data_IF_353277493450
#
_entry.id   IF_353277493450
#
_cell.length_a   1.000
_cell.length_b   1.000
_cell.length_c   1.000
_cell.angle_alpha   90.00
_cell.angle_beta   90.00
_cell.angle_gamma   90.00
#
_symmetry.space_group_name_H-M   'P 1'
#
loop_
_entity.id
_entity.type
_entity.pdbx_description
1 polymer ?
#
# COMPACT_ATOMS: atom_id res chain seq x y z
N UNK A 1 -19.42 47.55 -6.06
CA UNK A 1 -20.26 46.49 -6.82
C UNK A 1 -18.98 45.55 -7.09
N UNK A 2 -19.02 43.93 -6.40
CA UNK A 2 -17.67 43.55 -6.60
C UNK A 2 -18.66 42.01 -7.21
N UNK A 3 -18.29 41.52 -8.64
CA UNK A 3 -18.79 40.77 -8.88
C UNK A 3 -17.89 39.60 -8.39
N UNK A 4 -19.42 38.57 -7.72
CA UNK A 4 -18.92 37.32 -7.53
C UNK A 4 -19.08 36.27 -8.47
N UNK A 5 -18.01 36.07 -9.06
CA UNK A 5 -18.51 34.75 -10.27
C UNK A 5 -17.80 33.59 -9.24
N UNK A 6 -18.79 33.04 -8.79
CA UNK A 6 -18.76 31.79 -8.24
C UNK A 6 -18.31 30.57 -9.09
N UNK A 7 -17.67 30.51 -8.93
CA UNK A 7 -16.63 29.48 -9.46
C UNK A 7 -16.63 28.41 -8.71
N UNK A 8 -17.98 27.17 -9.22
CA UNK A 8 -18.45 26.27 -9.04
C UNK A 8 -17.09 25.22 -9.71
N UNK A 9 -16.78 24.30 -8.53
CA UNK A 9 -15.97 23.48 -9.04
C UNK A 9 -16.69 22.49 -9.67
N UNK A 10 -15.87 21.79 -10.61
CA UNK A 10 -16.72 20.95 -11.25
C UNK A 10 -16.58 19.91 -10.21
N UNK A 11 -17.72 19.31 -9.68
CA UNK A 11 -17.19 17.80 -9.31
C UNK A 11 -17.23 16.76 -10.32
N UNK A 12 -16.12 16.28 -10.62
CA UNK A 12 -15.35 14.84 -11.32
C UNK A 12 -16.70 13.21 -10.96
N UNK A 13 -17.99 13.23 -11.43
CA UNK A 13 -18.67 12.31 -11.62
C UNK A 13 -17.43 10.59 -12.10
N UNK A 14 -17.16 10.45 -11.09
CA UNK A 14 -16.31 9.09 -11.21
C UNK A 14 -18.02 8.57 -12.15
N UNK A 15 -18.19 8.09 -13.37
CA UNK A 15 -19.32 7.12 -13.79
C UNK A 15 -18.81 5.49 -13.84
N UNK A 16 -19.63 5.61 -13.05
CA UNK A 16 -19.66 3.73 -13.32
C UNK A 16 -18.88 3.18 -14.42
N UNK A 17 -17.57 2.35 -14.24
CA UNK A 17 -17.24 1.81 -15.66
C UNK A 17 -18.63 0.81 -16.41
N UNK A 18 -17.98 1.14 -17.13
CA UNK A 18 -19.31 0.57 -18.69
C UNK A 18 -19.51 -0.93 -18.46
N UNK A 19 -20.18 -1.66 -18.29
CA UNK A 19 -20.94 -2.88 -17.97
C UNK A 19 -19.78 -3.77 -19.06
N UNK A 20 -19.41 -3.31 -20.10
CA UNK A 20 -18.33 -4.26 -20.51
C UNK A 20 -16.96 -4.03 -19.96
N UNK A 21 -16.41 -3.02 -19.58
CA UNK A 21 -15.44 -3.23 -18.42
C UNK A 21 -15.33 -3.94 -17.55
N UNK A 22 -16.57 -3.90 -16.80
CA UNK A 22 -16.85 -4.49 -15.65
C UNK A 22 -17.07 -6.42 -15.77
N UNK A 23 -17.54 -6.40 -17.09
CA UNK A 23 -17.54 -8.01 -17.75
C UNK A 23 -15.75 -8.48 -18.01
N UNK A 24 -15.17 -7.67 -18.37
CA UNK A 24 -13.79 -7.79 -19.08
C UNK A 24 -12.75 -7.64 -17.73
N UNK A 25 -13.09 -7.05 -17.21
CA UNK A 25 -12.28 -7.03 -15.57
C UNK A 25 -12.61 -8.06 -14.58
N UNK A 26 -14.02 -8.46 -14.83
CA UNK A 26 -14.26 -9.94 -14.02
C UNK A 26 -13.78 -11.26 -14.68
N UNK A 27 -13.67 -11.27 -16.32
CA UNK A 27 -12.94 -12.59 -16.85
C UNK A 27 -11.38 -12.40 -16.47
N UNK A 28 -10.92 -11.70 -16.48
CA UNK A 28 -9.35 -11.16 -16.19
C UNK A 28 -9.32 -11.45 -14.89
N UNK A 29 -9.78 -10.97 -14.03
CA UNK A 29 -9.99 -11.38 -12.43
C UNK A 29 -9.94 -13.12 -12.23
N UNK A 30 -10.97 -13.99 -13.06
CA UNK A 30 -10.98 -15.48 -12.59
C UNK A 30 -10.05 -15.93 -13.70
N UNK A 31 -8.80 -15.28 -14.34
CA UNK A 31 -8.03 -16.09 -14.45
C UNK A 31 -6.61 -16.16 -13.90
N UNK A 32 -6.57 -17.78 -13.53
CA UNK A 32 -5.31 -18.11 -12.60
C UNK A 32 -4.08 -18.08 -13.45
N UNK A 33 -3.04 -16.92 -13.15
CA UNK A 33 -1.67 -17.24 -13.55
C UNK A 33 -1.23 -18.78 -13.77
N UNK A 34 -0.50 -19.12 -15.07
CA UNK A 34 -0.62 -20.57 -14.98
C UNK A 34 0.68 -20.96 -14.33
N UNK A 35 1.12 -22.02 -13.88
CA UNK A 35 1.81 -22.10 -12.39
C UNK A 35 3.21 -21.77 -12.91
N UNK A 36 3.24 -22.72 -14.37
CA UNK A 36 5.07 -22.39 -14.93
C UNK A 36 5.35 -20.99 -15.36
N UNK A 37 4.40 -19.58 -14.84
CA UNK A 37 4.43 -18.86 -14.91
C UNK A 37 4.66 -17.77 -13.87
N UNK A 38 4.73 -18.38 -12.72
CA UNK A 38 4.50 -17.69 -11.70
C UNK A 38 6.41 -18.34 -10.82
N UNK A 39 6.87 -17.12 -10.55
CA UNK A 39 8.62 -16.63 -10.28
C UNK A 39 8.27 -16.95 -8.64
N UNK A 40 9.79 -17.89 -8.16
CA UNK A 40 10.14 -18.30 -7.11
C UNK A 40 9.84 -16.88 -6.18
N UNK A 41 9.31 -17.17 -5.48
CA UNK A 41 9.36 -15.84 -4.08
C UNK A 41 9.83 -15.72 -2.67
N UNK A 42 10.35 -14.69 -2.14
CA UNK A 42 10.70 -14.92 -0.95
C UNK A 42 9.65 -15.93 -0.36
N UNK A 43 10.59 -16.76 1.05
CA UNK A 43 10.16 -17.72 1.71
C UNK A 43 8.75 -17.31 2.74
N UNK A 44 9.14 -16.28 3.11
CA UNK A 44 8.83 -15.38 4.44
C UNK A 44 7.37 -14.83 3.97
N UNK A 45 7.49 -14.67 2.65
CA UNK A 45 6.25 -13.74 1.74
C UNK A 45 5.28 -14.85 1.45
N UNK A 46 5.77 -16.06 1.17
CA UNK A 46 4.62 -17.02 0.44
C UNK A 46 4.30 -17.27 1.92
N UNK A 47 5.33 -17.91 3.40
CA UNK A 47 4.33 -18.14 4.47
C UNK A 47 3.45 -17.34 4.88
N UNK A 48 3.41 -16.01 4.76
CA UNK A 48 2.44 -15.16 5.24
C UNK A 48 0.95 -14.66 4.65
N UNK A 49 1.62 -14.93 3.37
CA UNK A 49 0.50 -14.77 2.21
C UNK A 49 -0.28 -16.74 2.45
N UNK A 50 0.19 -17.43 2.90
CA UNK A 50 -0.49 -18.80 3.27
C UNK A 50 -1.20 -18.58 4.30
N UNK A 51 -1.16 -17.27 5.43
CA UNK A 51 -1.81 -17.23 6.52
C UNK A 51 -1.32 -17.81 8.09
N UNK A 52 -0.16 -18.06 7.68
CA UNK A 52 0.92 -18.63 8.78
C UNK A 52 1.05 -17.35 9.77
N UNK A 53 1.06 -15.98 9.50
CA UNK A 53 1.67 -15.60 10.28
C UNK A 53 1.74 -14.41 9.83
N UNK A 54 2.61 -13.29 10.56
CA UNK A 54 3.32 -11.72 9.48
C UNK A 54 5.02 -12.39 8.78
N UNK A 55 4.95 -11.32 8.07
CA UNK A 55 6.67 -12.01 7.71
C UNK A 55 7.40 -11.68 8.83
N UNK A 56 7.44 -10.91 9.75
CA UNK A 56 8.68 -10.82 10.24
C UNK A 56 8.14 -11.74 11.38
N UNK A 57 7.04 -12.46 12.05
CA UNK A 57 6.87 -13.93 12.00
C UNK A 57 7.84 -15.57 11.35
N UNK A 58 7.23 -15.02 10.19
CA UNK A 58 8.05 -16.23 9.35
C UNK A 58 9.70 -16.41 8.95
N UNK A 59 10.48 -14.77 9.43
CA UNK A 59 11.46 -14.60 9.36
C UNK A 59 12.05 -15.18 10.61
N UNK A 60 11.33 -15.19 11.98
CA UNK A 60 11.66 -15.53 13.20
C UNK A 60 11.83 -16.93 13.10
N UNK A 61 10.56 -17.46 12.62
CA UNK A 61 10.96 -19.25 12.63
C UNK A 61 11.87 -20.21 11.51
N UNK A 62 12.05 -18.90 10.40
CA UNK A 62 13.49 -19.68 9.34
C UNK A 62 14.54 -19.51 10.29
N UNK A 63 14.79 -18.47 10.79
CA UNK A 63 15.80 -18.24 11.65
C UNK A 63 16.06 -19.48 12.96
N UNK A 64 14.91 -19.63 13.55
CA UNK A 64 15.14 -20.94 14.15
C UNK A 64 14.95 -21.81 14.28
N UNK A 65 15.62 -22.27 12.45
CA UNK A 65 15.51 -23.16 12.13
C UNK A 65 14.42 -24.17 11.86
N UNK A 66 13.02 -23.54 11.93
CA UNK A 66 11.14 -24.58 11.89
C UNK A 66 10.86 -24.36 10.77
N UNK A 67 12.05 -24.30 9.38
CA UNK A 67 11.29 -24.03 8.39
C UNK A 67 12.15 -24.88 7.28
N UNK A 68 11.17 -25.78 6.53
CA UNK A 68 12.10 -26.89 5.37
C UNK A 68 12.11 -26.54 3.90
N UNK A 69 12.63 -26.16 3.17
CA UNK A 69 12.14 -26.51 1.58
C UNK A 69 12.83 -27.78 1.16
N UNK A 70 12.41 -28.72 0.34
CA UNK A 70 12.34 -29.89 -0.13
C UNK A 70 13.31 -30.98 0.66
N UNK A 71 12.86 -30.70 2.17
CA UNK A 71 13.71 -31.42 3.06
C UNK A 71 15.01 -31.25 3.86
N UNK A 72 15.90 -29.85 3.28
CA UNK A 72 16.45 -29.25 4.08
C UNK A 72 16.23 -28.00 5.08
N UNK A 73 16.88 -27.40 5.73
CA UNK A 73 16.40 -26.56 6.60
C UNK A 73 16.48 -24.84 6.20
N UNK A 74 15.64 -24.19 5.66
CA UNK A 74 15.76 -23.21 5.13
C UNK A 74 16.59 -21.77 5.78
N UNK A 75 17.04 -21.06 5.28
CA UNK A 75 17.86 -19.77 5.61
C UNK A 75 16.75 -18.62 5.41
N UNK A 76 17.33 -17.38 6.14
CA UNK A 76 16.99 -16.30 5.95
C UNK A 76 17.09 -15.66 4.25
N UNK A 77 16.06 -15.44 3.34
CA UNK A 77 16.42 -14.44 2.33
C UNK A 77 15.83 -15.74 1.55
N UNK A 78 16.18 -17.17 1.79
CA UNK A 78 15.62 -18.12 0.76
C UNK A 78 14.35 -17.81 0.04
N UNK A 79 13.95 -18.21 -0.91
CA UNK A 79 12.93 -19.15 -2.22
C UNK A 79 12.20 -19.72 -2.25
N UNK A 80 11.17 -20.12 -2.43
CA UNK A 80 10.61 -20.99 -3.00
C UNK A 80 9.49 -20.56 -4.31
N UNK A 81 9.79 -22.23 -4.49
CA UNK A 81 9.01 -21.71 -6.16
C UNK A 81 7.45 -22.73 -5.98
N UNK A 82 6.82 -22.33 -7.28
CA UNK A 82 5.88 -23.30 -7.42
C UNK A 82 6.10 -24.90 -7.11
N UNK A 83 6.97 -25.59 -7.23
CA UNK A 83 7.18 -26.49 -7.38
C UNK A 83 7.80 -27.48 -5.86
N UNK A 84 8.32 -26.60 -4.89
CA UNK A 84 9.13 -26.74 -3.85
C UNK A 84 7.66 -27.57 -2.91
N UNK A 85 8.58 -28.06 -2.73
CA UNK A 85 7.63 -28.60 -0.99
C UNK A 85 8.34 -27.89 0.42
N UNK A 86 7.59 -27.35 0.96
CA UNK A 86 7.49 -26.72 2.19
C UNK A 86 6.75 -27.02 3.52
N UNK A 87 7.89 -27.28 4.46
CA UNK A 87 7.61 -27.77 5.82
C UNK A 87 7.73 -26.41 6.99
N UNK A 88 6.62 -26.85 7.67
CA UNK A 88 6.56 -25.49 9.17
C UNK A 88 6.15 -26.59 10.40
N UNK A 89 6.99 -26.05 10.91
CA UNK A 89 7.38 -27.40 12.44
C UNK A 89 7.25 -28.30 11.85
N UNK A 90 7.59 -29.19 10.99
CA UNK A 90 7.28 -30.59 10.65
C UNK A 90 6.02 -30.61 9.63
N UNK A 91 5.21 -29.94 9.64
CA UNK A 91 3.95 -29.61 9.21
C UNK A 91 3.96 -29.47 7.81
N UNK A 92 3.57 -30.31 6.37
CA UNK A 92 3.73 -29.26 5.29
C UNK A 92 2.51 -28.24 5.07
N UNK A 93 3.01 -27.70 4.45
CA UNK A 93 2.18 -26.36 4.14
C UNK A 93 1.82 -26.05 2.42
N UNK A 94 0.72 -25.85 2.21
CA UNK A 94 0.50 -25.29 0.77
C UNK A 94 1.14 -24.13 0.67
N UNK A 95 2.04 -23.74 0.26
CA UNK A 95 2.25 -22.57 -0.33
C UNK A 95 1.03 -21.77 -1.44
N UNK A 96 0.56 -20.22 -0.99
CA UNK A 96 -0.17 -19.99 -2.22
C UNK A 96 0.53 -18.63 -2.82
N UNK A 97 0.86 -18.59 -4.14
CA UNK A 97 1.42 -17.76 -4.40
C UNK A 97 0.12 -16.83 -5.09
N UNK A 98 0.98 -15.52 -5.44
CA UNK A 98 0.62 -14.70 -6.67
C UNK A 98 -0.27 -14.89 -7.84
N UNK A 99 -1.43 -15.68 -7.85
CA UNK A 99 -1.83 -16.20 -9.17
C UNK A 99 -3.12 -15.45 -9.42
N UNK A 100 -3.36 -14.30 -8.66
CA UNK A 100 -4.58 -13.51 -9.65
C UNK A 100 -3.91 -11.92 -9.89
N UNK A 101 -4.20 -11.24 -10.64
CA UNK A 101 -4.20 -9.76 -10.73
C UNK A 101 -5.15 -8.87 -9.52
N UNK A 102 -4.22 -7.94 -9.21
CA UNK A 102 -4.62 -7.52 -7.99
C UNK A 102 -5.44 -6.73 -7.90
N UNK A 103 -6.20 -7.03 -6.64
CA UNK A 103 -7.44 -5.51 -6.76
C UNK A 103 -7.15 -4.62 -5.98
N UNK A 104 -7.60 -3.25 -6.75
CA UNK A 104 -7.03 -1.49 -6.56
C UNK A 104 -8.41 -0.98 -5.54
N UNK A 105 -8.74 -0.43 -4.66
CA UNK A 105 -9.56 0.63 -4.46
C UNK A 105 -9.24 2.26 -4.51
N UNK A 106 -9.32 2.92 -4.59
CA UNK A 106 -9.46 3.87 -4.79
C UNK A 106 -10.30 4.86 -3.23
N UNK A 107 -9.48 5.44 -2.73
CA UNK A 107 -10.50 6.12 -1.26
C UNK A 107 -10.43 6.93 -0.87
N UNK A 108 -11.16 8.06 -0.86
CA UNK A 108 -11.33 9.44 -0.11
C UNK A 108 -11.15 9.40 1.25
N UNK A 109 -10.23 9.25 2.09
CA UNK A 109 -10.21 9.58 3.21
C UNK A 109 -10.58 10.67 4.05
N UNK A 110 -11.20 10.81 4.62
CA UNK A 110 -11.64 12.23 5.53
C UNK A 110 -10.76 12.37 6.50
N UNK A 111 -10.23 13.71 7.05
CA UNK A 111 -9.48 13.89 8.76
C UNK A 111 -10.87 13.13 9.65
N UNK A 112 -9.96 13.01 10.83
CA UNK A 112 -10.41 12.10 11.85
C UNK A 112 -9.76 10.43 11.50
N UNK A 113 -9.55 10.20 10.80
CA UNK A 113 -8.86 8.39 10.45
C UNK A 113 -7.53 8.34 10.43
N UNK A 114 -7.59 7.11 10.97
CA UNK A 114 -5.94 6.63 11.02
C UNK A 114 -5.60 5.44 9.77
N UNK A 115 -4.56 5.42 9.13
CA UNK A 115 -4.14 4.02 8.46
C UNK A 115 -3.56 3.17 9.27
N UNK A 116 -4.18 2.49 9.98
CA UNK A 116 -3.52 1.51 10.83
C UNK A 116 -4.58 0.63 11.52
N UNK A 117 -4.13 -0.80 11.31
CA UNK A 117 -5.28 -1.75 11.50
C UNK A 117 -5.29 -2.19 12.89
N UNK A 118 -4.56 -1.24 14.22
CA UNK A 118 -4.48 -1.55 15.55
C UNK A 118 -3.73 -0.58 16.01
N UNK A 119 -5.11 0.30 16.86
CA UNK A 119 -4.82 1.58 17.41
C UNK A 119 -5.12 1.29 18.99
N UNK A 120 -4.26 1.79 19.55
CA UNK A 120 -4.56 1.48 21.46
C UNK A 120 -5.24 2.48 21.63
N UNK A 121 -5.98 3.95 20.83
CA UNK A 121 -6.65 4.85 21.30
C UNK A 121 -7.98 4.30 20.82
N UNK A 122 -8.10 3.16 20.12
CA UNK A 122 -9.42 3.03 19.59
C UNK A 122 -10.28 4.17 18.58
N UNK A 123 -9.24 4.74 18.05
CA UNK A 123 -9.53 5.71 16.82
C UNK A 123 -10.37 5.00 15.79
N UNK A 124 -11.43 5.47 15.04
CA UNK A 124 -11.63 4.68 13.62
C UNK A 124 -10.74 4.59 12.40
N UNK A 125 -10.53 3.45 12.17
CA UNK A 125 -9.48 2.97 11.14
C UNK A 125 -10.10 3.12 9.82
N UNK A 126 -9.30 3.46 8.53
CA UNK A 126 -10.20 3.34 7.23
C UNK A 126 -9.92 2.24 6.96
N UNK A 127 -9.28 1.06 7.42
CA UNK A 127 -9.64 -0.28 7.23
C UNK A 127 -10.70 -0.99 7.50
N UNK A 128 -11.85 -0.11 8.57
CA UNK A 128 -12.72 -0.61 8.68
C UNK A 128 -14.00 0.02 7.92
N UNK A 129 -13.79 0.23 6.92
CA UNK A 129 -14.28 1.62 5.70
C UNK A 129 -14.44 0.77 4.75
N UNK A 130 -13.34 -0.16 4.20
CA UNK A 130 -12.98 -0.65 3.01
C UNK A 130 -13.85 -2.17 3.01
N UNK A 131 -14.38 -2.44 2.04
CA UNK A 131 -14.98 -3.32 1.80
C UNK A 131 -14.25 -4.86 1.66
N UNK A 132 -14.56 -6.08 2.56
CA UNK A 132 -13.85 -7.11 3.14
C UNK A 132 -13.25 -7.54 1.44
N UNK A 133 -12.41 -8.79 1.79
CA UNK A 133 -12.09 -9.51 0.75
C UNK A 133 -11.74 -10.44 0.59
N UNK A 134 -12.09 -12.12 0.05
CA UNK A 134 -11.62 -13.01 0.17
C UNK A 134 -10.37 -13.50 0.32
N UNK A 135 -9.69 -14.39 1.33
CA UNK A 135 -8.62 -14.73 0.99
C UNK A 135 -7.81 -13.45 1.28
N UNK A 136 -7.75 -12.42 1.49
CA UNK A 136 -6.43 -11.56 1.16
C UNK A 136 -6.80 -10.17 2.08
N UNK A 137 -5.58 -10.03 2.33
CA UNK A 137 -5.71 -8.42 3.00
C UNK A 137 -5.39 -6.95 2.35
N UNK A 138 -6.14 -6.67 2.85
CA UNK A 138 -5.69 -4.96 2.15
C UNK A 138 -4.22 -4.18 3.00
N UNK A 139 -4.13 -3.46 1.71
CA UNK A 139 -2.52 -3.15 2.23
C UNK A 139 -2.85 -1.79 1.64
N UNK A 140 -3.08 -0.71 2.33
CA UNK A 140 -2.48 0.66 2.04
C UNK A 140 -1.57 0.98 1.47
N UNK A 141 -0.81 1.99 0.00
CA UNK A 141 -0.12 2.57 -0.47
C UNK A 141 0.32 3.73 0.13
N UNK A 142 1.04 3.61 0.93
CA UNK A 142 1.16 4.86 2.19
C UNK A 142 0.44 5.04 2.83
N UNK A 143 0.87 5.94 3.86
CA UNK A 143 -0.58 6.43 4.49
C UNK A 143 -0.88 8.02 4.80
N UNK A 144 -1.86 8.49 5.11
CA UNK A 144 -1.76 10.03 5.36
C UNK A 144 -2.62 10.07 6.52
N UNK A 145 -1.90 11.06 7.64
CA UNK A 145 -2.47 11.25 9.07
C UNK A 145 -3.32 11.79 9.34
N UNK A 146 -3.67 11.56 10.56
CA UNK A 146 -5.40 11.51 11.32
C UNK A 146 -5.74 12.83 10.99
N UNK A 147 -5.29 13.93 10.64
CA UNK A 147 -6.24 14.83 10.26
C UNK A 147 -5.98 15.44 8.91
N UNK A 148 -5.09 15.16 8.18
CA UNK A 148 -5.21 15.02 6.45
C UNK A 148 -5.76 14.42 5.96
N UNK A 149 -6.60 14.62 5.01
CA UNK A 149 -7.94 14.31 4.16
C UNK A 149 -7.31 14.26 2.42
N UNK A 150 -7.67 13.07 1.73
CA UNK A 150 -7.01 13.15 0.18
C UNK A 150 -7.10 11.69 -0.77
N UNK A 151 -6.79 11.09 -1.24
CA UNK A 151 -6.53 10.22 -1.77
C UNK A 151 -5.88 8.98 -1.18
N UNK A 152 -6.52 7.99 -0.82
CA UNK A 152 -5.26 7.25 -0.37
C UNK A 152 -6.24 5.55 -0.77
N UNK A 153 -5.06 4.80 -1.55
CA UNK A 153 -5.22 3.99 -2.63
C UNK A 153 -4.97 2.51 -1.15
N UNK A 154 -5.90 1.88 -1.76
CA UNK A 154 -5.37 0.08 -1.21
C UNK A 154 -5.45 -0.73 -2.18
N UNK A 155 -4.85 -1.82 -2.09
CA UNK A 155 -4.51 -3.04 -3.15
C UNK A 155 -4.06 -3.93 -2.18
N UNK A 156 -4.36 -5.56 -3.34
CA UNK A 156 -4.38 -6.96 -2.55
C UNK A 156 -3.25 -7.06 -2.88
N UNK A 157 -1.86 -6.59 -3.18
CA UNK A 157 -0.64 -6.74 -3.71
C UNK A 157 0.53 -5.74 -2.94
N UNK A 158 1.33 -6.40 -1.96
CA UNK A 158 2.15 -5.65 -1.20
C UNK A 158 3.05 -5.54 -2.41
N UNK A 159 3.48 -5.71 -3.55
CA UNK A 159 4.65 -5.25 -4.39
C UNK A 159 3.82 -4.75 -4.95
N UNK A 160 2.91 -4.56 -5.54
CA UNK A 160 1.94 -3.03 -6.29
C UNK A 160 2.30 -1.54 -5.15
N UNK A 161 1.65 -2.04 -4.26
CA UNK A 161 2.39 -1.05 -2.69
C UNK A 161 3.20 -0.49 -2.64
N UNK A 162 4.69 -1.26 -2.62
CA UNK A 162 5.88 -1.07 -2.65
C UNK A 162 6.77 0.06 -4.01
N UNK A 163 5.66 -0.76 -5.00
CA UNK A 163 5.88 0.03 -6.33
C UNK A 163 5.82 1.78 -6.10
N UNK A 164 4.57 1.98 -5.68
CA UNK A 164 3.83 3.17 -5.23
C UNK A 164 4.77 4.19 -4.30
N UNK A 165 5.12 3.30 -2.83
CA UNK A 165 5.82 3.61 -1.36
C UNK A 165 6.79 3.45 -1.91
N UNK A 166 7.88 2.74 -2.42
CA UNK A 166 9.26 3.19 -2.42
C UNK A 166 10.11 3.89 -2.98
N UNK A 167 11.04 5.08 -1.81
CA UNK A 167 11.51 5.87 -3.34
C UNK A 167 12.31 5.92 -4.40
N UNK A 168 13.03 4.59 -4.40
CA UNK A 168 13.83 4.15 -5.92
C UNK A 168 12.85 3.87 -7.31
N UNK A 169 11.09 4.57 -7.02
CA UNK A 169 10.35 4.06 -8.35
C UNK A 169 9.92 5.45 -8.63
N UNK A 170 10.29 6.57 -7.99
CA UNK A 170 9.70 7.77 -8.16
C UNK A 170 8.35 8.41 -8.53
N UNK A 171 7.71 7.62 -7.83
CA UNK A 171 6.14 7.91 -8.22
C UNK A 171 6.14 9.62 -7.60
N UNK A 172 5.58 10.37 -8.40
CA UNK A 172 5.22 11.77 -8.10
C UNK A 172 4.15 12.03 -7.07
N UNK A 173 4.16 12.78 -6.29
CA UNK A 173 2.75 13.13 -5.23
C UNK A 173 2.50 14.22 -4.87
N UNK A 174 1.45 15.08 -5.27
CA UNK A 174 1.24 16.20 -4.75
C UNK A 174 0.17 16.50 -3.79
N UNK A 175 0.67 17.26 -2.73
CA UNK A 175 -0.05 17.55 -1.68
C UNK A 175 -0.26 19.24 -1.05
N UNK A 176 -1.77 19.38 -0.96
CA UNK A 176 -1.67 20.86 -1.24
C UNK A 176 -2.09 20.49 0.29
N UNK A 177 -1.54 22.16 0.65
CA UNK A 177 -0.90 22.51 2.37
C UNK A 177 -1.24 23.72 2.82
N UNK A 178 -2.56 23.99 3.88
CA UNK A 178 -3.30 24.61 4.05
C UNK A 178 -2.27 25.47 5.43
N UNK A 179 -2.00 26.70 5.27
CA UNK A 179 -1.16 27.17 5.98
C UNK A 179 -2.15 28.63 7.29
N UNK A 180 -1.48 28.98 7.89
CA UNK A 180 -2.63 29.89 8.86
C UNK A 180 -2.04 31.31 8.57
N UNK A 181 -0.73 31.72 7.78
CA UNK A 181 -0.09 32.90 7.41
C UNK A 181 0.38 33.16 6.36
N UNK A 182 0.43 34.00 5.72
CA UNK A 182 1.03 34.32 4.00
C UNK A 182 2.45 34.01 4.30
N UNK A 183 2.96 33.20 3.39
CA UNK A 183 4.40 33.12 3.30
C UNK A 183 5.17 33.98 2.39
N UNK A 184 6.37 34.58 2.87
CA UNK A 184 6.93 35.39 2.01
C UNK A 184 7.41 34.43 0.45
N UNK A 185 8.12 35.25 -0.39
CA UNK A 185 8.58 34.46 -1.45
C UNK A 185 9.92 33.78 -0.94
N UNK A 186 10.67 34.33 0.19
CA UNK A 186 12.00 34.41 0.35
C UNK A 186 11.43 32.83 1.40
N UNK A 187 10.57 32.87 2.00
CA UNK A 187 10.26 31.27 2.93
C UNK A 187 9.69 30.60 1.85
N UNK A 188 9.18 30.76 0.72
CA UNK A 188 8.84 29.65 0.00
C UNK A 188 10.11 29.14 -1.04
N UNK A 189 10.98 30.00 -1.27
CA UNK A 189 12.52 29.75 -1.90
C UNK A 189 13.35 28.71 -1.28
N UNK A 190 12.82 28.96 0.08
CA UNK A 190 14.02 28.19 1.34
C UNK A 190 13.43 26.65 1.68
N UNK A 191 11.90 26.83 1.77
CA UNK A 191 10.95 25.39 1.45
C UNK A 191 11.69 24.79 0.26
N UNK A 192 11.73 25.29 -0.91
CA UNK A 192 12.08 24.49 -2.26
C UNK A 192 13.68 24.13 -2.16
N UNK A 193 14.65 24.73 -1.69
CA UNK A 193 15.99 24.43 -1.72
C UNK A 193 16.51 23.84 -0.49
N UNK A 194 16.01 24.31 0.99
CA UNK A 194 16.43 24.06 1.74
C UNK A 194 15.83 23.13 2.36
N UNK A 195 14.66 22.99 2.46
CA UNK A 195 13.93 22.05 3.27
C UNK A 195 12.93 22.68 4.40
N UNK A 196 11.65 22.39 5.52
CA UNK A 196 12.30 23.15 6.82
C UNK A 196 12.70 21.40 7.67
N UNK A 197 13.08 21.89 8.73
CA UNK A 197 13.73 21.03 9.79
C UNK A 197 12.24 20.89 10.91
N UNK A 198 11.69 20.30 11.00
CA UNK A 198 10.77 19.52 11.92
C UNK A 198 10.58 19.15 12.99
N UNK A 199 10.39 19.71 14.62
CA UNK A 199 10.81 19.32 15.22
C UNK A 199 10.34 17.59 16.08
N UNK A 200 9.46 17.10 14.98
CA UNK A 200 8.91 15.57 15.53
C UNK A 200 9.65 14.64 14.35
N UNK A 201 10.39 14.78 13.27
CA UNK A 201 10.92 14.07 12.04
C UNK A 201 11.50 14.60 11.27
N UNK A 202 12.62 13.91 10.96
CA UNK A 202 13.89 14.27 9.55
C UNK A 202 12.92 14.81 8.31
N UNK A 203 13.83 16.21 8.27
CA UNK A 203 13.89 17.11 6.86
C UNK A 203 12.92 16.32 6.10
N UNK A 204 11.56 17.34 5.19
CA UNK A 204 10.98 17.26 4.35
C UNK A 204 11.66 18.38 3.52
N UNK A 205 12.29 17.55 2.91
CA UNK A 205 12.59 18.35 1.32
C UNK A 205 11.88 18.40 0.27
N UNK A 206 12.09 19.03 -0.61
CA UNK A 206 11.04 20.11 -1.40
C UNK A 206 10.82 18.86 -2.93
N UNK A 207 11.69 17.81 -2.83
CA UNK A 207 11.85 16.69 -3.99
C UNK A 207 10.26 15.69 -3.16
N UNK A 208 9.21 15.92 -2.58
CA UNK A 208 8.13 15.22 -2.38
C UNK A 208 7.08 16.41 -2.14
N UNK A 209 7.33 17.83 -2.47
CA UNK A 209 6.02 18.77 -2.26
C UNK A 209 6.06 19.14 -3.70
N UNK A 210 5.39 19.63 -4.89
CA UNK A 210 4.97 20.21 -5.63
C UNK A 210 4.19 21.46 -5.23
N UNK A 211 4.77 22.95 -3.99
CA UNK A 211 3.82 23.66 -4.22
C UNK A 211 3.21 24.86 -6.10
N UNK A 212 1.51 24.10 -5.39
CA UNK A 212 1.33 25.44 -6.76
C UNK A 212 0.30 26.03 -5.98
N UNK A 213 0.83 27.10 -5.84
CA UNK A 213 0.26 28.25 -5.75
C UNK A 213 -1.19 29.01 -6.56
#
# INVERSE_FOLDING_TARGET
>A
MVDQSDKKAKRMVLRSPNQRIQKRSQYLRSRRVPKNWLKSERLQKLLAASGLGSRREMDRLIGEGKVEINGQVAQLGDKASPYDTVKVKGKLVKLVFPDHLPRVILYHKPAGEIVSRRDPKGRISVFDKVPPVRGKEWVSVGRLDFNTSGLLIFTTSGDLANRFTHPSFAVDREYAVRINSELSEEILNQLVTEGIESVSYTHLRAHETSLHL
#
